data_IF_738262705386
#
_entry.id   IF_738262705386
#
_cell.length_a   1.000
_cell.length_b   1.000
_cell.length_c   1.000
_cell.angle_alpha   90.00
_cell.angle_beta   90.00
_cell.angle_gamma   90.00
#
_symmetry.space_group_name_H-M   'P 1'
#
loop_
_entity.id
_entity.type
_entity.pdbx_description
1 polymer ?
#
# COMPACT_ATOMS: atom_id res chain seq x y z
N UNK A 1 7.08 14.74 15.59
CA UNK A 1 6.95 14.18 14.27
C UNK A 1 5.47 13.71 13.86
N UNK A 2 4.80 14.12 13.02
CA UNK A 2 3.66 13.88 12.83
C UNK A 2 3.79 12.25 12.01
N UNK A 3 3.44 11.23 12.26
CA UNK A 3 3.46 10.29 11.79
C UNK A 3 1.95 10.17 10.64
N UNK A 4 1.97 10.73 9.38
CA UNK A 4 1.35 10.61 8.11
C UNK A 4 1.11 9.46 7.48
N UNK A 5 0.54 8.34 7.82
CA UNK A 5 -0.11 7.10 7.69
C UNK A 5 -1.17 7.54 6.42
N UNK A 6 -1.30 6.25 5.36
CA UNK A 6 -1.98 6.39 4.56
C UNK A 6 -3.25 5.62 4.92
N UNK A 7 -4.35 6.03 5.25
CA UNK A 7 -5.57 5.16 5.73
C UNK A 7 -6.29 4.45 4.28
N UNK A 8 -6.31 3.27 4.49
CA UNK A 8 -6.74 2.30 2.95
C UNK A 8 -7.38 1.47 3.90
N UNK A 9 -8.48 0.71 3.35
CA UNK A 9 -9.49 -0.80 3.85
C UNK A 9 -8.90 -1.82 3.35
N UNK A 10 -9.21 -2.60 4.31
CA UNK A 10 -8.54 -3.84 4.26
C UNK A 10 -8.32 -4.60 2.82
N UNK A 11 -9.64 -4.82 2.14
CA UNK A 11 -10.28 -4.91 0.34
C UNK A 11 -9.49 -4.07 -0.14
N UNK A 12 -9.21 -2.76 -0.01
CA UNK A 12 -8.99 -2.25 -1.25
C UNK A 12 -7.02 -2.30 -1.10
N UNK A 13 -6.61 -2.92 0.06
CA UNK A 13 -5.11 -3.01 0.24
C UNK A 13 -4.92 -4.60 -0.46
N UNK A 14 -5.93 -5.81 -0.48
CA UNK A 14 -5.92 -6.78 -1.04
C UNK A 14 -5.88 -6.29 -2.56
N UNK A 15 -6.79 -5.73 -2.95
CA UNK A 15 -6.78 -5.50 -4.54
C UNK A 15 -5.46 -4.81 -4.63
N UNK A 16 -5.02 -3.95 -4.26
CA UNK A 16 -3.68 -3.31 -4.97
C UNK A 16 -2.75 -4.24 -4.78
N UNK A 17 -2.70 -5.34 -3.78
CA UNK A 17 -1.74 -6.24 -3.88
C UNK A 17 -2.15 -7.09 -5.27
N UNK A 18 -3.23 -7.63 -5.20
CA UNK A 18 -3.65 -8.49 -6.75
C UNK A 18 -3.40 -7.96 -8.24
N UNK A 19 -3.36 -6.38 -7.97
CA UNK A 19 -3.32 -5.41 -8.83
C UNK A 19 -1.58 -4.98 -9.35
N UNK A 20 -0.67 -5.48 -8.00
CA UNK A 20 0.44 -5.21 -8.23
C UNK A 20 1.10 -3.83 -8.46
N UNK A 21 0.50 -3.22 -7.52
CA UNK A 21 -0.14 -1.45 -7.47
C UNK A 21 0.76 -1.23 -5.88
N UNK A 22 0.65 -1.80 -4.64
CA UNK A 22 1.74 -2.01 -3.78
C UNK A 22 2.49 -2.80 -3.47
N UNK A 23 3.75 -2.52 -2.97
CA UNK A 23 4.93 -3.99 -2.34
C UNK A 23 4.53 -4.65 -1.67
N UNK A 24 5.00 -6.31 -1.67
CA UNK A 24 4.43 -6.89 -0.35
C UNK A 24 5.23 -8.13 -0.77
N UNK A 25 5.10 -8.89 -0.04
CA UNK A 25 6.33 -10.42 0.51
C UNK A 25 5.10 -11.26 0.78
N UNK A 26 5.45 -12.03 -0.11
CA UNK A 26 4.35 -13.16 -0.02
C UNK A 26 5.03 -14.59 0.59
N UNK A 27 4.61 -14.95 1.93
CA UNK A 27 5.25 -16.21 2.16
C UNK A 27 4.04 -17.13 2.92
N UNK A 28 4.11 -18.26 1.77
CA UNK A 28 3.29 -18.95 2.17
C UNK A 28 1.89 -18.22 1.81
N UNK A 29 0.56 -18.31 2.55
CA UNK A 29 -0.33 -17.78 2.34
C UNK A 29 -0.84 -16.77 2.91
N UNK A 30 0.37 -16.24 3.48
CA UNK A 30 0.39 -14.65 3.83
C UNK A 30 1.05 -13.47 3.49
N UNK A 31 0.40 -12.23 3.09
CA UNK A 31 0.70 -11.35 2.47
C UNK A 31 1.89 -10.22 3.85
N UNK A 32 3.11 -10.04 3.16
CA UNK A 32 3.78 -9.09 4.12
C UNK A 32 3.80 -7.60 3.99
N UNK A 33 3.98 -6.44 4.46
CA UNK A 33 4.15 -5.38 3.86
C UNK A 33 5.46 -4.72 4.99
N UNK A 34 6.63 -4.77 4.32
CA UNK A 34 8.03 -4.51 4.94
C UNK A 34 7.88 -2.79 4.86
N UNK A 35 8.43 -2.33 6.05
CA UNK A 35 8.25 -0.96 6.67
C UNK A 35 9.08 -0.01 5.33
N UNK A 36 10.31 -0.16 5.08
CA UNK A 36 11.31 0.17 4.44
C UNK A 36 10.91 0.18 3.07
N UNK A 37 10.61 -0.91 2.30
CA UNK A 37 9.60 -0.88 0.99
C UNK A 37 8.36 0.04 0.90
N UNK A 38 7.49 0.31 2.06
CA UNK A 38 6.09 0.76 1.98
C UNK A 38 6.66 2.66 1.85
N UNK A 39 7.29 3.18 2.48
CA UNK A 39 8.33 4.19 2.20
C UNK A 39 8.82 4.19 1.31
N UNK A 40 9.56 3.99 1.06
CA UNK A 40 9.95 3.95 -0.47
C UNK A 40 9.39 4.17 -1.71
N UNK A 41 8.32 3.48 -1.81
CA UNK A 41 7.12 2.97 -2.29
C UNK A 41 6.14 4.62 -2.05
N UNK A 42 5.58 4.86 -0.87
CA UNK A 42 5.20 6.30 -0.87
C UNK A 42 6.18 7.32 -1.44
N UNK A 43 7.49 7.99 -0.78
CA UNK A 43 8.23 8.25 -1.26
C UNK A 43 8.45 9.18 -3.01
N UNK A 44 8.26 8.08 -3.71
CA UNK A 44 8.00 6.83 -4.93
C UNK A 44 7.17 7.95 -5.50
N UNK A 45 5.49 8.53 -4.86
CA UNK A 45 4.40 8.87 -5.16
C UNK A 45 3.14 7.55 -5.07
N UNK A 46 3.60 6.53 -4.40
CA UNK A 46 2.73 5.39 -3.87
C UNK A 46 1.54 6.16 -3.46
N UNK A 47 0.18 5.28 -3.51
CA UNK A 47 -0.67 6.22 -3.20
C UNK A 47 -1.84 5.34 -2.91
N UNK A 48 -2.53 5.31 -1.81
CA UNK A 48 -3.86 4.47 -1.51
C UNK A 48 -5.29 5.19 -2.44
N UNK A 49 -4.79 6.00 -3.29
CA UNK A 49 -5.70 6.74 -3.68
C UNK A 49 -7.42 6.31 -4.23
N UNK A 50 -8.42 6.48 -3.90
CA UNK A 50 -9.56 6.59 -4.70
C UNK A 50 -9.67 8.13 -5.33
N UNK A 51 -9.06 8.07 -6.95
CA UNK A 51 -9.70 9.23 -7.84
C UNK A 51 -10.80 9.61 -7.49
N UNK A 52 -11.26 10.00 -6.54
CA UNK A 52 -12.79 10.93 -6.74
C UNK A 52 -12.08 11.45 -7.81
N UNK A 53 -12.99 11.42 -8.78
CA UNK A 53 -13.23 12.67 -10.19
C UNK A 53 -13.65 13.53 -9.67
N UNK A 54 -12.88 14.62 -9.53
CA UNK A 54 -13.14 15.71 -9.84
C UNK A 54 -13.71 16.46 -11.45
#
# INVERSE_FOLDING_TARGET
>A
MKQQGIEISRSKLYKMVKQDEIPYTKIGSNLFFVEDQIEEWVRNGGTASQAVRA
#
